data_IF_819321898242
#
_entry.id   IF_819321898242
#
_cell.length_a   1.000
_cell.length_b   1.000
_cell.length_c   1.000
_cell.angle_alpha   90.00
_cell.angle_beta   90.00
_cell.angle_gamma   90.00
#
_symmetry.space_group_name_H-M   'P 1'
#
loop_
_entity.id
_entity.type
_entity.pdbx_description
1 polymer ?
#
# COMPACT_ATOMS: atom_id res chain seq x y z
N UNK A 1 -16.34 12.00 9.44
CA UNK A 1 -16.41 11.00 11.37
C UNK A 1 -17.50 9.87 11.63
N UNK A 2 -17.50 9.16 11.73
CA UNK A 2 -18.22 7.86 12.00
C UNK A 2 -18.39 7.12 13.60
N UNK A 3 -19.41 6.80 13.51
CA UNK A 3 -19.27 6.68 14.88
C UNK A 3 -19.49 4.91 14.60
N UNK A 4 -19.03 3.68 16.08
CA UNK A 4 -19.16 2.78 15.96
C UNK A 4 -19.24 2.36 17.25
N UNK A 5 -20.83 1.83 17.40
CA UNK A 5 -20.95 0.64 18.55
C UNK A 5 -21.12 -0.80 18.83
N UNK A 6 -20.39 -1.08 19.63
CA UNK A 6 -20.30 -2.04 19.86
C UNK A 6 -21.16 -2.92 21.36
N UNK A 7 -21.73 -2.01 21.56
CA UNK A 7 -22.70 -2.14 22.72
C UNK A 7 -22.08 -1.66 24.62
N UNK A 8 -20.50 -2.19 24.36
CA UNK A 8 -19.82 -2.66 25.49
C UNK A 8 -19.04 -1.18 25.54
N UNK A 9 -18.59 -0.93 24.11
CA UNK A 9 -17.67 -0.01 23.50
C UNK A 9 -18.05 1.31 22.69
N UNK A 10 -17.72 2.42 22.66
CA UNK A 10 -18.22 3.45 21.78
C UNK A 10 -17.09 4.00 20.88
N UNK A 11 -16.38 3.97 19.64
CA UNK A 11 -15.47 4.44 19.05
C UNK A 11 -15.99 5.13 17.87
N UNK A 12 -14.87 6.67 17.98
CA UNK A 12 -14.97 7.29 17.02
C UNK A 12 -13.63 7.43 16.04
N UNK A 13 -14.54 6.84 14.88
CA UNK A 13 -13.50 6.31 13.32
C UNK A 13 -13.42 7.45 12.81
N UNK A 14 -11.97 7.83 12.19
CA UNK A 14 -12.24 8.64 11.00
C UNK A 14 -10.98 8.01 9.78
N UNK A 15 -11.72 8.18 8.18
CA UNK A 15 -10.99 8.03 7.58
C UNK A 15 -9.60 9.00 7.42
N UNK A 16 -8.70 8.15 6.83
CA UNK A 16 -7.02 8.68 6.79
C UNK A 16 -6.69 8.99 5.51
N UNK A 17 -6.12 10.22 4.95
CA UNK A 17 -6.18 11.52 5.48
C UNK A 17 -7.85 11.59 5.28
N UNK A 18 -8.25 12.71 6.58
CA UNK A 18 -9.56 13.33 6.65
C UNK A 18 -10.11 13.80 5.11
N UNK A 19 -10.89 13.24 4.17
CA UNK A 19 -11.30 14.30 3.21
C UNK A 19 -12.70 14.60 3.47
N UNK A 20 -12.49 16.14 2.82
CA UNK A 20 -13.56 16.87 3.22
C UNK A 20 -15.23 16.87 2.18
N UNK A 21 -14.69 15.87 1.32
CA UNK A 21 -15.90 15.95 0.26
C UNK A 21 -16.73 14.39 0.17
N UNK A 22 -16.65 13.46 1.34
CA UNK A 22 -16.96 12.12 0.74
C UNK A 22 -18.05 11.77 2.46
N UNK A 23 -19.25 12.12 2.12
CA UNK A 23 -19.87 11.75 3.17
C UNK A 23 -20.56 10.14 3.10
N UNK A 24 -20.24 9.57 1.93
CA UNK A 24 -20.58 7.99 1.90
C UNK A 24 -19.50 7.08 2.64
N UNK A 25 -18.00 7.47 2.48
CA UNK A 25 -17.40 6.57 2.47
C UNK A 25 -16.87 6.61 4.33
N UNK A 26 -17.15 5.85 4.76
CA UNK A 26 -16.74 5.28 6.62
C UNK A 26 -15.32 4.91 6.92
N UNK A 27 -14.85 4.65 8.14
CA UNK A 27 -14.09 4.02 8.65
C UNK A 27 -13.81 2.78 8.37
N UNK A 28 -14.77 2.15 8.75
CA UNK A 28 -15.20 1.23 8.90
C UNK A 28 -16.39 0.47 8.00
N UNK A 29 -16.23 -0.82 8.11
CA UNK A 29 -17.52 -1.55 7.35
C UNK A 29 -18.00 -2.67 7.89
N UNK A 30 -19.34 -3.22 7.13
CA UNK A 30 -20.34 -4.41 8.21
C UNK A 30 -19.30 -5.78 8.72
N UNK A 31 -18.17 -5.52 7.60
CA UNK A 31 -17.27 -6.65 7.79
C UNK A 31 -16.84 -6.18 8.99
N UNK A 32 -16.27 -5.00 9.36
CA UNK A 32 -15.01 -5.47 10.66
C UNK A 32 -16.08 -5.62 11.91
N UNK A 33 -17.42 -5.17 11.71
CA UNK A 33 -18.74 -5.38 12.78
C UNK A 33 -18.58 -6.57 12.77
N UNK A 34 -19.33 -7.50 12.27
CA UNK A 34 -18.88 -8.52 11.77
C UNK A 34 -17.91 -9.64 12.60
N UNK A 35 -16.56 -9.22 11.69
CA UNK A 35 -15.65 -9.98 12.94
C UNK A 35 -15.59 -9.49 14.23
N UNK A 36 -15.63 -8.87 14.96
CA UNK A 36 -15.77 -8.42 16.47
C UNK A 36 -17.03 -8.82 16.93
N UNK A 37 -18.48 -9.42 16.00
CA UNK A 37 -19.24 -9.84 16.87
C UNK A 37 -18.74 -11.60 17.23
N UNK A 38 -17.46 -11.92 15.87
CA UNK A 38 -17.65 -13.39 16.74
C UNK A 38 -16.74 -13.80 17.84
N UNK A 39 -15.90 -12.39 17.94
CA UNK A 39 -15.27 -12.50 19.50
C UNK A 39 -15.63 -12.40 20.77
N UNK A 40 -17.13 -12.12 21.00
CA UNK A 40 -18.24 -12.24 22.54
C UNK A 40 -17.26 -13.59 23.20
N UNK A 41 -17.66 -14.53 22.80
CA UNK A 41 -17.34 -15.84 23.42
C UNK A 41 -16.07 -16.95 23.49
N UNK A 42 -15.43 -16.27 22.80
CA UNK A 42 -13.71 -16.16 22.14
C UNK A 42 -13.02 -15.81 23.66
N UNK A 43 -12.13 -16.76 24.07
CA UNK A 43 -10.78 -16.77 24.85
C UNK A 43 -9.27 -16.58 24.13
N UNK A 44 -9.54 -14.86 24.67
CA UNK A 44 -8.47 -14.65 23.97
C UNK A 44 -6.70 -14.27 24.53
N UNK A 45 -7.00 -14.89 26.35
CA UNK A 45 -6.55 -14.79 27.01
C UNK A 45 -4.88 -15.59 26.74
N UNK A 46 -3.61 -14.31 27.26
CA UNK A 46 -2.73 -14.84 27.61
C UNK A 46 -1.72 -14.83 25.73
N UNK A 47 -2.54 -15.04 24.73
CA UNK A 47 -1.88 -15.05 23.32
C UNK A 47 -2.07 -13.93 22.56
N UNK A 48 -1.04 -13.57 21.39
CA UNK A 48 -1.35 -13.12 19.83
C UNK A 48 -2.57 -12.68 19.55
N UNK A 49 -3.10 -11.70 19.54
CA UNK A 49 -4.33 -11.42 18.79
C UNK A 49 -3.64 -10.81 17.56
N UNK A 50 -4.07 -10.94 16.09
CA UNK A 50 -3.41 -11.04 14.53
C UNK A 50 -4.89 -10.34 13.78
N UNK A 51 -4.24 -9.50 13.55
CA UNK A 51 -4.99 -8.37 12.72
C UNK A 51 -4.56 -7.72 11.44
N UNK A 52 -5.22 -8.46 10.11
CA UNK A 52 -4.82 -8.30 9.02
C UNK A 52 -5.21 -7.28 8.40
N UNK A 53 -4.41 -6.59 7.53
CA UNK A 53 -5.13 -5.44 6.76
C UNK A 53 -6.09 -4.59 6.81
N UNK A 54 -6.31 -4.22 8.43
CA UNK A 54 -7.34 -3.15 9.21
C UNK A 54 -6.95 -1.55 8.42
N UNK A 55 -7.57 -1.11 7.58
CA UNK A 55 -7.31 0.27 6.53
C UNK A 55 -7.43 1.52 7.87
N UNK A 56 -8.41 1.34 8.71
CA UNK A 56 -8.27 2.43 9.50
C UNK A 56 -7.84 2.02 10.65
N UNK A 57 -7.37 1.05 11.56
CA UNK A 57 -7.66 1.04 12.52
C UNK A 57 -8.49 0.36 13.12
N UNK A 58 -9.78 0.07 12.76
CA UNK A 58 -11.42 -0.57 13.41
C UNK A 58 -11.07 -1.44 14.38
N UNK A 59 -10.32 -2.47 13.38
CA UNK A 59 -10.27 -4.02 14.79
C UNK A 59 -9.24 -3.56 15.65
N UNK A 60 -8.51 -2.97 15.13
CA UNK A 60 -7.21 -2.45 16.27
C UNK A 60 -7.71 -1.49 17.47
N UNK A 61 -8.42 -1.05 17.41
CA UNK A 61 -9.27 0.21 18.34
C UNK A 61 -10.13 -0.88 19.25
N UNK A 62 -10.79 -1.22 18.35
CA UNK A 62 -12.03 -2.31 19.34
C UNK A 62 -11.35 -3.28 20.18
N UNK A 63 -10.29 -4.00 19.90
CA UNK A 63 -9.46 -5.13 20.49
C UNK A 63 -8.13 -4.37 21.18
N UNK A 64 -8.20 -3.17 21.00
CA UNK A 64 -6.89 -2.55 21.92
C UNK A 64 -6.39 -3.07 23.16
N UNK A 65 -7.80 -3.66 24.09
CA UNK A 65 -7.45 -4.15 25.18
C UNK A 65 -6.42 -5.52 25.75
N UNK A 66 -6.33 -5.86 24.33
CA UNK A 66 -5.90 -7.59 23.87
C UNK A 66 -4.88 -7.18 23.20
N UNK A 67 -4.25 -5.91 23.45
CA UNK A 67 -2.80 -5.39 22.84
C UNK A 67 -2.31 -6.00 21.37
N UNK A 68 -3.14 -5.79 20.68
CA UNK A 68 -3.19 -6.79 18.77
C UNK A 68 -1.72 -6.29 17.87
N UNK A 69 -1.34 -7.10 17.54
CA UNK A 69 -0.39 -6.96 16.23
C UNK A 69 -1.88 -6.58 14.96
N UNK A 70 -1.29 -5.28 14.36
CA UNK A 70 -2.02 -5.09 13.25
C UNK A 70 -1.06 -4.88 11.97
N UNK A 71 -1.08 -5.71 11.04
CA UNK A 71 -0.10 -6.13 10.23
C UNK A 71 -0.54 -5.36 8.89
N UNK A 72 -0.04 -4.79 8.11
CA UNK A 72 -0.41 -4.08 6.52
C UNK A 72 1.53 -4.05 5.88
N UNK A 73 0.16 -3.91 4.76
CA UNK A 73 1.29 -3.61 3.52
C UNK A 73 1.11 -1.98 3.94
N UNK A 74 0.13 -1.65 3.96
CA UNK A 74 -0.29 0.01 4.05
C UNK A 74 0.42 0.73 4.82
N UNK A 75 1.62 2.10 4.52
CA UNK A 75 2.10 2.93 5.64
C UNK A 75 0.78 3.80 6.14
N UNK A 76 -0.05 4.01 4.88
CA UNK A 76 -1.24 4.88 4.95
C UNK A 76 -2.42 4.19 6.22
N UNK A 77 -2.35 2.79 6.49
CA UNK A 77 -3.51 2.38 7.39
C UNK A 77 -2.46 2.59 8.46
N UNK A 78 -1.35 1.89 8.94
CA UNK A 78 -0.47 2.53 9.99
C UNK A 78 -0.38 4.01 10.73
N UNK A 79 -0.64 4.74 9.70
CA UNK A 79 -0.68 6.70 10.32
C UNK A 79 -2.64 6.45 10.55
N UNK A 80 -3.76 5.95 9.58
CA UNK A 80 -4.71 5.84 10.09
C UNK A 80 -5.12 5.15 11.67
N UNK A 81 -4.84 3.89 11.76
CA UNK A 81 -4.33 3.29 12.97
C UNK A 81 -4.74 4.56 13.96
N UNK A 82 -3.05 4.61 13.62
CA UNK A 82 -2.43 5.91 14.86
C UNK A 82 -2.71 7.60 15.04
N UNK A 83 -4.05 7.77 14.52
CA UNK A 83 -4.69 8.54 14.08
C UNK A 83 -6.45 8.27 15.10
N UNK A 84 -6.85 7.25 14.62
CA UNK A 84 -8.21 6.79 15.23
C UNK A 84 -7.61 6.22 16.70
N UNK A 85 -6.60 5.57 17.09
CA UNK A 85 -6.16 5.35 18.47
C UNK A 85 -6.11 6.54 19.60
N UNK A 86 -5.83 7.75 18.85
CA UNK A 86 -5.32 9.01 19.53
C UNK A 86 -7.06 9.81 19.74
N UNK A 87 -7.45 9.90 18.51
CA UNK A 87 -9.66 9.79 18.55
C UNK A 87 -9.76 9.89 19.68
N UNK A 88 -9.54 8.43 20.26
CA UNK A 88 -10.09 7.44 20.83
C UNK A 88 -9.83 7.73 22.72
N UNK A 89 -8.70 8.13 22.94
CA UNK A 89 -8.24 8.48 23.99
C UNK A 89 -7.46 6.55 24.12
N UNK A 90 -7.13 6.30 23.07
CA UNK A 90 -6.44 5.03 23.61
C UNK A 90 -4.55 5.08 23.68
N UNK A 91 -3.90 4.78 24.07
CA UNK A 91 -2.75 4.43 24.82
C UNK A 91 -1.95 3.51 22.85
N UNK A 92 -1.58 4.38 21.95
CA UNK A 92 -0.76 3.99 20.49
C UNK A 92 0.56 2.68 20.50
N UNK A 93 0.68 2.69 21.94
CA UNK A 93 2.00 1.74 22.67
C UNK A 93 1.10 0.12 22.68
N UNK A 94 -0.04 0.77 22.90
CA UNK A 94 -0.63 -1.20 23.25
C UNK A 94 -0.96 -1.96 21.79
N UNK A 95 -0.81 -1.05 20.68
CA UNK A 95 -0.87 -1.72 19.64
C UNK A 95 0.29 -1.61 18.55
N UNK A 96 0.98 -3.06 18.65
CA UNK A 96 1.89 -3.31 17.97
C UNK A 96 1.40 -2.97 16.21
N UNK A 97 2.23 -2.47 15.74
CA UNK A 97 2.28 -1.91 13.97
C UNK A 97 3.02 -2.76 13.81
N UNK A 98 3.04 -4.08 12.47
CA UNK A 98 4.07 -4.66 11.53
C UNK A 98 2.99 -4.44 10.44
N UNK A 99 4.56 -4.02 9.68
CA UNK A 99 4.70 -4.43 8.24
C UNK A 99 4.53 -5.80 7.72
N UNK A 100 4.17 -5.85 6.14
CA UNK A 100 3.71 -7.06 5.79
C UNK A 100 4.66 -8.63 5.61
N UNK A 101 5.98 -8.00 5.81
CA UNK A 101 7.49 -8.58 5.48
C UNK A 101 7.73 -8.91 7.14
N UNK A 102 7.48 -8.36 8.27
CA UNK A 102 7.90 -8.05 9.74
C UNK A 102 7.85 -9.88 10.02
N UNK A 103 8.41 -10.83 11.16
CA UNK A 103 8.23 -11.32 11.16
C UNK A 103 6.73 -11.73 12.47
N UNK A 104 5.93 -12.61 11.89
CA UNK A 104 4.63 -12.99 12.78
C UNK A 104 5.10 -13.43 14.38
N UNK A 105 4.14 -13.15 15.30
CA UNK A 105 4.45 -13.60 16.64
C UNK A 105 3.59 -15.08 17.54
N UNK A 106 4.69 -15.68 17.51
CA UNK A 106 3.93 -17.29 17.89
C UNK A 106 2.44 -17.31 18.08
N UNK A 107 2.31 -18.16 17.54
CA UNK A 107 0.96 -19.12 18.37
C UNK A 107 -0.30 -18.43 18.90
N UNK A 108 -0.93 -17.56 17.89
CA UNK A 108 -1.66 -16.56 18.11
C UNK A 108 -2.70 -17.28 18.78
N UNK A 109 -4.05 -16.98 19.25
CA UNK A 109 -5.57 -17.02 20.14
C UNK A 109 -6.04 -16.90 18.90
N UNK A 110 -6.05 -15.88 18.15
CA UNK A 110 -7.35 -15.64 17.23
C UNK A 110 -6.12 -14.46 16.06
N UNK A 111 -6.90 -14.89 14.56
CA UNK A 111 -6.35 -14.17 14.21
C UNK A 111 -7.17 -13.72 12.98
N UNK A 112 -7.21 -12.36 12.75
CA UNK A 112 -8.67 -11.37 12.10
C UNK A 112 -8.06 -10.97 10.68
N UNK A 113 -8.83 -11.25 9.57
CA UNK A 113 -8.18 -10.88 8.31
C UNK A 113 -9.42 -10.26 7.73
N UNK A 114 -9.04 -8.71 7.24
CA UNK A 114 -9.69 -8.26 5.84
C UNK A 114 -9.24 -8.53 5.13
N UNK A 115 -9.92 -9.51 4.06
CA UNK A 115 -9.44 -10.00 2.88
C UNK A 115 -9.09 -9.12 1.70
N UNK A 116 -7.95 -9.09 1.41
CA UNK A 116 -7.39 -7.71 0.46
C UNK A 116 -7.95 -7.67 -0.89
N UNK A 117 -7.71 -7.19 -1.62
CA UNK A 117 -7.93 -7.02 -2.55
C UNK A 117 -7.55 -7.70 -3.56
N UNK A 118 -5.80 -8.53 -3.88
CA UNK A 118 -4.99 -8.68 -3.68
C UNK A 118 -4.63 -10.09 -3.40
N UNK A 119 -5.42 -11.40 -4.03
CA UNK A 119 -5.11 -12.76 -3.82
C UNK A 119 -3.76 -13.01 -3.71
N UNK A 120 -2.59 -12.62 -4.58
CA UNK A 120 -1.31 -12.68 -3.88
C UNK A 120 -0.90 -12.31 -2.77
N UNK A 121 -1.50 -11.15 -2.05
CA UNK A 121 -1.11 -10.73 -0.90
C UNK A 121 -1.89 -11.49 0.40
N UNK A 122 -2.92 -12.58 0.25
CA UNK A 122 -3.59 -12.99 0.81
C UNK A 122 -3.06 -14.29 0.70
N UNK A 123 -2.16 -14.78 0.24
CA UNK A 123 -1.64 -16.00 -0.22
C UNK A 123 -0.22 -15.98 0.54
N UNK A 124 0.35 -14.89 0.46
CA UNK A 124 1.93 -14.78 1.14
C UNK A 124 1.27 -14.30 2.89
N UNK A 125 0.36 -13.81 3.10
CA UNK A 125 0.05 -13.49 4.42
C UNK A 125 -0.51 -15.03 5.03
N UNK A 126 -1.29 -16.16 4.12
CA UNK A 126 -1.46 -17.21 4.85
C UNK A 126 -0.21 -17.98 5.06
N UNK A 127 0.95 -17.87 4.01
CA UNK A 127 1.61 -18.75 4.38
C UNK A 127 2.66 -18.16 5.26
N UNK A 128 2.61 -16.98 5.58
CA UNK A 128 3.33 -16.44 6.88
C UNK A 128 2.66 -16.99 8.11
N UNK A 129 1.31 -16.55 7.83
CA UNK A 129 0.80 -17.52 9.29
C UNK A 129 0.96 -19.10 9.63
N UNK A 130 0.72 -19.36 8.51
CA UNK A 130 1.01 -21.23 8.31
C UNK A 130 2.66 -21.47 9.72
N UNK A 131 3.20 -20.55 9.21
CA UNK A 131 4.37 -21.43 10.35
C UNK A 131 4.22 -20.62 12.13
N UNK A 132 2.99 -19.70 12.22
CA UNK A 132 3.22 -19.59 13.45
C UNK A 132 1.30 -19.71 14.01
N UNK A 133 0.68 -20.05 13.74
CA UNK A 133 -0.59 -20.67 13.87
C UNK A 133 -0.50 -21.74 15.06
N UNK A 134 -1.26 -22.47 16.05
CA UNK A 134 -1.37 -23.38 16.54
C UNK A 134 -2.62 -24.20 16.16
N UNK A 135 -3.13 -24.98 15.99
CA UNK A 135 -4.49 -26.41 15.94
C UNK A 135 -5.34 -25.25 16.17
N UNK A 136 -5.85 -24.69 17.93
CA UNK A 136 -6.27 -24.23 18.49
C UNK A 136 -6.78 -22.57 18.26
N UNK A 137 -5.93 -22.17 17.30
CA UNK A 137 -6.16 -21.09 16.55
C UNK A 137 -7.43 -20.31 15.76
N UNK A 138 -8.08 -19.45 16.54
CA UNK A 138 -9.32 -19.22 15.97
C UNK A 138 -9.03 -18.05 14.54
N UNK A 139 -9.32 -18.77 13.67
CA UNK A 139 -9.17 -17.93 12.44
C UNK A 139 -9.63 -17.62 11.56
N UNK A 140 -10.83 -16.41 11.64
CA UNK A 140 -11.90 -15.56 10.92
C UNK A 140 -11.87 -14.82 9.56
N UNK A 141 -11.78 -14.34 7.95
CA UNK A 141 -11.14 -13.70 7.47
C UNK A 141 -12.89 -13.08 7.26
N UNK A 142 -13.19 -11.86 6.72
CA UNK A 142 -14.25 -10.63 6.79
C UNK A 142 -13.57 -9.85 5.45
N UNK A 143 -15.40 -9.93 4.25
CA UNK A 143 -15.30 -8.69 3.60
C UNK A 143 -16.42 -8.64 2.87
N UNK A 144 -16.86 -7.79 2.07
CA UNK A 144 -18.02 -7.55 1.03
C UNK A 144 -18.38 -9.35 0.68
N UNK A 145 -19.49 -9.56 0.78
CA UNK A 145 -20.10 -11.01 0.48
C UNK A 145 -19.94 -10.92 -1.31
N UNK A 146 -19.78 -10.31 -1.81
CA UNK A 146 -19.46 -10.23 -3.75
C UNK A 146 -17.84 -10.20 -3.75
N UNK A 147 -17.09 -9.93 -2.29
CA UNK A 147 -15.35 -9.94 -2.83
C UNK A 147 -15.08 -11.31 -2.08
N UNK A 148 -16.00 -12.12 -1.87
CA UNK A 148 -15.60 -13.44 -1.42
C UNK A 148 -15.80 -14.58 -2.30
N UNK A 149 -15.07 -15.31 -3.16
CA UNK A 149 -14.87 -15.81 -4.11
C UNK A 149 -14.74 -17.39 -3.83
N UNK A 150 -14.97 -17.90 -4.63
CA UNK A 150 -14.42 -19.90 -4.43
C UNK A 150 -12.67 -19.92 -4.31
N UNK A 151 -12.07 -19.06 -5.11
CA UNK A 151 -10.52 -19.14 -5.53
C UNK A 151 -9.71 -18.02 -3.83
N UNK A 152 -11.14 -17.75 -3.33
CA UNK A 152 -10.17 -17.22 -1.56
C UNK A 152 -10.67 -18.44 -0.97
N UNK A 153 -11.58 -19.25 -0.71
CA UNK A 153 -12.01 -20.46 -0.11
C UNK A 153 -10.74 -21.48 -0.32
N UNK A 154 -9.91 -22.00 -1.32
CA UNK A 154 -9.41 -22.63 -1.80
C UNK A 154 -7.91 -22.21 -1.76
N UNK A 155 -8.03 -21.04 -1.54
CA UNK A 155 -6.65 -20.68 -0.99
C UNK A 155 -6.18 -21.20 0.80
N UNK A 156 -7.17 -20.26 1.03
CA UNK A 156 -7.09 -21.09 2.59
C UNK A 156 -7.09 -22.24 3.15
N UNK A 157 -8.18 -23.02 2.42
CA UNK A 157 -7.90 -24.67 2.10
C UNK A 157 -6.75 -25.31 1.77
N UNK A 158 -5.99 -25.02 0.97
CA UNK A 158 -4.29 -24.91 0.21
C UNK A 158 -3.45 -24.53 1.51
N UNK A 159 -3.86 -23.75 1.99
CA UNK A 159 -2.99 -23.21 3.13
C UNK A 159 -2.61 -23.33 4.46
N UNK A 160 -4.06 -23.28 5.60
CA UNK A 160 -4.43 -23.67 6.65
C UNK A 160 -4.59 -24.91 6.54
N UNK A 161 -6.29 -24.80 5.73
CA UNK A 161 -7.45 -26.15 6.47
C UNK A 161 -8.93 -25.55 5.69
N UNK A 162 -9.41 -26.86 6.67
CA UNK A 162 -10.75 -26.79 5.71
C UNK A 162 -11.43 -24.98 6.24
N UNK A 163 -12.43 -24.89 5.72
CA UNK A 163 -13.38 -23.60 5.84
C UNK A 163 -14.53 -23.60 5.55
N UNK A 164 -15.08 -23.06 6.44
CA UNK A 164 -16.84 -22.76 5.95
C UNK A 164 -17.30 -21.21 6.10
N UNK A 165 -18.58 -21.06 5.66
CA UNK A 165 -18.96 -19.60 5.55
C UNK A 165 -20.32 -19.21 6.72
N UNK A 166 -19.76 -17.75 6.72
CA UNK A 166 -21.23 -17.51 7.28
C UNK A 166 -22.20 -16.74 6.49
N UNK A 167 -23.52 -16.82 6.95
CA UNK A 167 -24.79 -16.03 6.35
C UNK A 167 -23.96 -14.48 6.03
N UNK A 168 -24.65 -14.21 4.74
CA UNK A 168 -23.70 -12.87 4.42
C UNK A 168 -25.33 -11.70 5.51
N UNK A 169 -24.40 -10.30 6.21
CA UNK A 169 -24.60 -9.56 7.42
C UNK A 169 -24.13 -8.29 7.00
N UNK A 170 -25.85 -7.53 6.36
CA UNK A 170 -25.21 -6.16 5.97
C UNK A 170 -24.53 -6.22 4.62
N UNK A 171 -24.08 -7.05 3.86
CA UNK A 171 -23.45 -7.09 2.63
C UNK A 171 -21.67 -7.82 2.97
N UNK A 172 -21.73 -8.01 4.18
CA UNK A 172 -20.87 -8.78 4.31
C UNK A 172 -20.70 -10.50 4.65
N UNK A 173 -19.34 -10.75 4.62
CA UNK A 173 -19.54 -12.50 4.61
C UNK A 173 -18.35 -12.91 5.34
N UNK A 174 -18.13 -14.03 6.41
CA UNK A 174 -16.94 -14.51 6.93
C UNK A 174 -16.65 -15.63 6.33
N UNK A 175 -15.52 -15.97 6.48
CA UNK A 175 -14.78 -17.33 6.21
C UNK A 175 -14.13 -17.44 8.03
N UNK A 176 -14.30 -18.93 8.09
CA UNK A 176 -13.88 -19.52 9.24
C UNK A 176 -13.03 -20.72 8.55
N UNK A 177 -11.44 -20.61 8.93
CA UNK A 177 -10.93 -21.48 8.66
C UNK A 177 -10.25 -22.44 9.79
N UNK A 178 -10.08 -23.68 9.92
CA UNK A 178 -9.60 -24.50 11.14
C UNK A 178 -8.27 -25.18 10.45
N UNK A 179 -7.34 -25.34 11.58
CA UNK A 179 -5.74 -25.49 11.52
C UNK A 179 -5.45 -26.81 11.34
N UNK A 180 -5.49 -26.95 10.07
CA UNK A 180 -5.30 -28.65 9.73
C UNK A 180 -3.68 -29.46 9.91
N UNK A 181 -3.53 -30.20 9.74
CA UNK A 181 -2.09 -30.62 9.61
C UNK A 181 -1.72 -30.61 8.70
N UNK A 182 -1.40 -29.89 7.16
CA UNK A 182 -0.82 -29.54 5.76
C UNK A 182 0.40 -28.88 5.93
N UNK A 183 1.07 -29.20 4.52
CA UNK A 183 2.23 -28.55 4.29
C UNK A 183 1.76 -28.07 3.05
N UNK A 184 1.78 -27.05 2.74
CA UNK A 184 1.72 -26.03 1.36
C UNK A 184 2.62 -26.70 0.42
N UNK A 185 2.55 -26.33 -0.52
CA UNK A 185 3.36 -26.52 -1.89
C UNK A 185 4.42 -25.11 -1.93
N UNK A 186 5.72 -25.39 -1.96
CA UNK A 186 6.86 -24.15 -1.54
C UNK A 186 6.37 -23.34 -2.57
N UNK A 187 6.22 -22.21 -2.99
CA UNK A 187 6.11 -21.24 -3.58
C UNK A 187 7.04 -19.80 -3.30
N UNK A 188 7.71 -19.48 -4.40
CA UNK A 188 8.46 -18.35 -4.29
C UNK A 188 7.89 -17.40 -3.74
N UNK A 189 8.89 -16.63 -2.63
CA UNK A 189 8.81 -15.34 -2.19
C UNK A 189 8.36 -14.31 -3.12
N UNK A 190 8.76 -13.82 -4.49
CA UNK A 190 8.97 -12.70 -5.23
C UNK A 190 8.15 -13.46 -6.45
N UNK A 191 7.35 -12.43 -7.24
CA UNK A 191 7.51 -12.98 -8.50
C UNK A 191 8.57 -12.21 -9.55
N UNK A 192 9.18 -12.98 -10.23
CA UNK A 192 10.29 -12.54 -11.21
C UNK A 192 10.31 -12.69 -12.65
N UNK A 193 10.54 -11.87 -13.39
CA UNK A 193 10.53 -11.71 -14.86
C UNK A 193 11.86 -10.74 -15.42
N UNK A 194 12.12 -10.89 -16.58
CA UNK A 194 13.15 -10.33 -17.28
C UNK A 194 12.36 -8.87 -18.04
N UNK A 195 12.48 -7.80 -17.88
CA UNK A 195 12.55 -6.62 -17.97
C UNK A 195 13.01 -6.94 -19.74
N UNK A 196 12.03 -6.79 -20.69
CA UNK A 196 12.17 -6.33 -22.06
C UNK A 196 13.13 -5.32 -22.16
N UNK A 197 14.29 -5.80 -23.00
CA UNK A 197 15.44 -4.76 -23.32
C UNK A 197 16.80 -4.79 -22.60
N UNK A 198 16.44 -5.17 -21.44
CA UNK A 198 17.29 -5.06 -21.02
C UNK A 198 18.08 -6.50 -19.76
N UNK A 199 18.99 -6.74 -19.49
CA UNK A 199 19.07 -7.68 -18.50
C UNK A 199 18.90 -7.89 -17.03
N UNK A 200 18.00 -6.82 -16.65
CA UNK A 200 17.78 -7.09 -15.60
C UNK A 200 16.68 -8.21 -15.26
N UNK A 201 16.35 -8.68 -13.83
CA UNK A 201 15.61 -9.81 -13.45
C UNK A 201 14.36 -8.60 -12.23
N UNK A 202 13.50 -8.37 -12.20
CA UNK A 202 12.48 -7.74 -11.70
C UNK A 202 11.81 -8.57 -10.78
N UNK A 203 12.40 -8.51 -9.14
CA UNK A 203 11.63 -9.36 -8.21
C UNK A 203 10.52 -8.10 -7.42
N UNK A 204 8.93 -8.84 -7.21
CA UNK A 204 8.17 -8.14 -7.23
C UNK A 204 7.63 -8.87 -6.22
N UNK A 205 7.11 -8.60 -4.64
CA UNK A 205 6.21 -8.87 -3.63
C UNK A 205 5.20 -9.33 -4.39
N UNK A 206 3.89 -9.68 -3.03
CA UNK A 206 3.17 -10.18 -3.53
C UNK A 206 2.14 -8.77 -3.98
N UNK A 207 2.00 -7.60 -3.36
CA UNK A 207 1.29 -6.53 -3.16
C UNK A 207 1.81 -5.27 -3.98
N UNK A 208 2.58 -5.78 -4.89
CA UNK A 208 3.16 -4.93 -5.85
C UNK A 208 2.16 -4.80 -6.99
N UNK A 209 2.33 -3.43 -7.52
CA UNK A 209 1.64 -3.16 -8.92
C UNK A 209 2.05 -3.84 -9.68
N UNK A 210 1.62 -4.12 -11.01
CA UNK A 210 2.22 -4.62 -12.14
C UNK A 210 2.89 -6.07 -11.94
N UNK A 211 3.11 -6.39 -11.05
CA UNK A 211 3.87 -7.88 -10.49
C UNK A 211 4.47 -8.71 -11.46
N UNK A 212 3.32 -8.95 -12.47
CA UNK A 212 3.73 -9.72 -13.10
C UNK A 212 4.10 -9.73 -14.38
N UNK A 213 3.92 -8.52 -15.18
CA UNK A 213 4.83 -7.46 -16.04
C UNK A 213 4.94 -6.06 -16.11
N UNK A 214 5.91 -5.55 -16.87
CA UNK A 214 6.20 -3.98 -17.24
C UNK A 214 4.85 -3.22 -17.54
N UNK A 215 4.35 -2.52 -16.54
CA UNK A 215 3.37 -1.64 -16.95
C UNK A 215 3.31 -0.83 -18.25
N UNK A 216 2.02 -0.96 -19.17
CA UNK A 216 2.04 -0.17 -20.16
C UNK A 216 1.89 1.61 -20.04
N UNK A 217 1.95 2.02 -19.35
CA UNK A 217 2.33 3.37 -18.66
C UNK A 217 3.76 3.68 -17.98
N UNK A 218 4.22 2.60 -17.08
CA UNK A 218 5.66 2.80 -17.12
C UNK A 218 6.38 2.24 -18.65
N UNK A 219 6.82 1.69 -19.46
CA UNK A 219 7.09 1.35 -20.82
C UNK A 219 7.01 2.67 -21.38
N UNK A 220 5.59 3.42 -21.64
CA UNK A 220 6.49 4.55 -22.35
C UNK A 220 6.97 5.47 -21.70
N UNK A 221 7.18 5.88 -20.36
CA UNK A 221 7.55 6.59 -19.53
C UNK A 221 8.77 6.60 -19.31
N UNK A 222 9.56 5.25 -19.40
CA UNK A 222 10.96 5.03 -19.59
C UNK A 222 11.75 5.69 -20.83
N UNK A 223 10.94 5.72 -22.26
CA UNK A 223 11.44 6.44 -22.86
C UNK A 223 11.38 8.28 -23.34
N UNK A 224 10.86 8.45 -21.82
CA UNK A 224 10.98 9.67 -21.66
C UNK A 224 11.51 10.31 -20.44
N UNK A 225 11.96 9.34 -20.02
CA UNK A 225 12.73 10.10 -18.30
C UNK A 225 13.68 11.13 -18.68
N UNK A 226 13.70 12.48 -17.67
CA UNK A 226 15.29 12.86 -17.42
C UNK A 226 16.55 12.01 -17.37
N UNK A 227 17.45 12.96 -18.34
CA UNK A 227 18.96 12.46 -18.59
C UNK A 227 19.87 13.42 -17.86
N UNK A 228 21.29 13.08 -17.35
CA UNK A 228 22.22 14.23 -16.97
C UNK A 228 21.75 15.37 -16.22
N UNK A 229 20.65 15.09 -15.06
CA UNK A 229 20.63 15.18 -14.04
C UNK A 229 21.63 15.19 -13.10
N UNK A 230 21.72 16.34 -12.17
CA UNK A 230 22.71 16.50 -10.64
C UNK A 230 21.91 16.44 -9.90
N UNK A 231 21.93 16.30 -8.25
CA UNK A 231 21.47 16.53 -7.28
C UNK A 231 20.30 15.12 -6.86
N UNK A 232 18.74 15.43 -6.45
CA UNK A 232 18.13 14.82 -5.81
C UNK A 232 16.99 14.07 -6.67
N UNK A 233 16.75 13.19 -6.98
CA UNK A 233 15.71 12.63 -8.01
C UNK A 233 14.46 11.49 -6.74
N UNK A 234 13.42 11.93 -7.14
CA UNK A 234 12.64 10.92 -6.17
C UNK A 234 11.72 10.01 -7.33
N UNK A 235 11.38 9.13 -7.40
CA UNK A 235 10.18 7.98 -7.84
C UNK A 235 9.13 7.82 -6.49
N UNK A 236 8.41 8.70 -7.29
CA UNK A 236 7.25 8.46 -6.30
C UNK A 236 6.23 7.74 -6.52
N UNK A 237 5.59 6.77 -5.63
CA UNK A 237 4.50 5.89 -6.23
C UNK A 237 5.83 4.81 -6.73
N UNK A 238 6.83 4.22 -6.20
CA UNK A 238 8.24 3.87 -6.81
C UNK A 238 7.69 2.29 -7.13
N UNK A 239 6.87 0.97 -6.70
CA UNK A 239 6.14 -0.02 -7.30
C UNK A 239 7.38 -0.87 -7.08
N UNK A 240 7.78 -1.36 -8.27
CA UNK A 240 8.67 -2.65 -8.29
C UNK A 240 10.53 -1.28 -8.73
N UNK A 241 9.79 -0.24 -9.00
CA UNK A 241 11.26 0.30 -9.05
C UNK A 241 11.78 0.82 -10.00
N UNK A 242 11.22 0.21 -11.31
CA UNK A 242 11.94 0.31 -12.55
C UNK A 242 11.83 1.52 -13.07
N UNK A 243 11.26 2.82 -13.14
CA UNK A 243 11.20 3.88 -12.90
C UNK A 243 12.32 4.95 -12.43
N UNK A 244 12.95 4.28 -10.93
CA UNK A 244 13.73 4.76 -10.52
C UNK A 244 15.35 4.00 -11.00
N UNK A 245 14.94 3.09 -11.12
CA UNK A 245 16.42 2.49 -11.56
C UNK A 245 17.13 2.83 -12.93
N UNK A 246 15.89 3.14 -13.95
CA UNK A 246 16.19 3.78 -15.35
C UNK A 246 16.51 5.21 -14.67
N UNK A 247 15.93 5.83 -14.37
CA UNK A 247 16.82 7.46 -14.11
C UNK A 247 17.88 7.20 -12.96
N UNK A 248 18.21 6.08 -12.42
CA UNK A 248 19.17 5.97 -11.27
C UNK A 248 20.55 6.07 -12.95
N UNK A 249 20.29 5.09 -13.70
CA UNK A 249 21.65 4.97 -14.65
C UNK A 249 21.32 6.52 -16.01
N UNK A 250 20.18 6.57 -16.10
CA UNK A 250 20.45 7.66 -16.92
C UNK A 250 21.02 8.76 -16.50
N UNK A 251 21.19 9.27 -14.81
CA UNK A 251 21.73 10.26 -14.41
C UNK A 251 22.57 9.53 -13.49
N UNK A 252 23.87 9.66 -13.88
CA UNK A 252 25.13 8.57 -12.59
C UNK A 252 25.80 10.15 -11.80
N UNK A 253 25.39 11.18 -11.86
CA UNK A 253 25.62 12.32 -10.93
C UNK A 253 24.67 12.70 -9.75
N UNK A 254 23.31 11.93 -10.03
CA UNK A 254 22.59 12.26 -9.09
C UNK A 254 22.32 10.71 -8.17
N UNK A 255 21.32 11.59 -6.62
CA UNK A 255 20.86 10.20 -5.87
C UNK A 255 19.46 10.03 -6.43
N UNK A 256 18.98 8.90 -5.85
CA UNK A 256 17.50 8.81 -6.08
C UNK A 256 16.90 8.35 -4.89
N UNK A 257 15.91 8.53 -4.43
CA UNK A 257 14.92 7.78 -3.59
C UNK A 257 13.99 7.24 -4.10
N UNK A 258 13.71 6.28 -4.25
CA UNK A 258 12.46 5.44 -4.55
C UNK A 258 11.31 5.50 -2.94
N UNK A 259 10.41 6.22 -3.18
CA UNK A 259 9.50 6.28 -2.57
C UNK A 259 8.16 5.80 -2.11
N UNK A 260 7.56 5.06 -1.60
CA UNK A 260 6.10 4.28 -1.85
C UNK A 260 5.63 4.40 -0.35
N UNK A 261 3.84 4.02 -0.27
CA UNK A 261 3.04 3.71 0.85
C UNK A 261 3.28 2.20 1.26
N UNK A 262 3.72 1.44 0.20
CA UNK A 262 3.95 -0.16 0.41
C UNK A 262 4.89 -0.35 0.67
N UNK A 263 5.18 -1.38 1.92
CA UNK A 263 6.31 -2.03 2.11
C UNK A 263 7.02 -2.88 1.37
N UNK A 264 5.83 -3.43 0.58
CA UNK A 264 6.12 -4.65 -0.22
C UNK A 264 7.00 -3.97 -1.60
N UNK A 265 6.99 -2.79 -1.93
CA UNK A 265 6.99 -2.27 -3.31
C UNK A 265 8.71 -1.31 -2.90
N UNK A 266 8.60 -0.54 -1.39
CA UNK A 266 9.90 -0.12 -1.18
C UNK A 266 11.43 -1.35 -1.52
N UNK A 267 10.15 -2.76 -0.70
CA UNK A 267 11.35 -3.55 -0.57
C UNK A 267 11.83 -4.22 -2.00
N UNK A 268 10.52 -4.20 -2.79
CA UNK A 268 10.87 -4.61 -3.74
C UNK A 268 12.13 -3.74 -4.93
N UNK A 269 11.44 -2.49 -4.83
CA UNK A 269 12.34 -1.35 -5.04
C UNK A 269 13.99 -1.76 -4.79
N UNK A 270 14.27 -1.69 -3.62
CA UNK A 270 15.24 -2.22 -2.93
C UNK A 270 16.07 -3.47 -3.36
N UNK A 271 15.36 -4.75 -3.64
CA UNK A 271 15.94 -5.74 -4.15
C UNK A 271 16.57 -5.56 -5.36
N UNK A 272 15.36 -5.14 -6.40
CA UNK A 272 15.60 -4.76 -7.94
C UNK A 272 16.95 -3.88 -8.62
N UNK A 273 17.20 -2.79 -7.47
CA UNK A 273 18.21 -1.89 -7.23
C UNK A 273 19.92 -2.95 -6.58
N UNK A 274 19.12 -3.64 -5.71
CA UNK A 274 20.49 -4.75 -5.33
C UNK A 274 21.22 -5.58 -6.25
N UNK A 275 19.79 -6.01 -6.98
CA UNK A 275 20.32 -7.56 -8.01
C UNK A 275 21.05 -6.88 -8.98
N UNK A 276 20.57 -5.65 -9.82
CA UNK A 276 20.57 -5.48 -11.01
C UNK A 276 21.95 -4.21 -11.03
N UNK A 277 21.56 -3.07 -10.35
CA UNK A 277 22.75 -2.34 -10.33
C UNK A 277 23.48 -1.85 -8.65
N UNK A 278 24.12 -3.15 -8.29
CA UNK A 278 24.65 -2.98 -7.29
C UNK A 278 25.61 -1.87 -7.04
N UNK A 279 26.44 -1.59 -7.84
CA UNK A 279 27.38 -0.47 -7.62
C UNK A 279 26.63 0.89 -7.78
N UNK A 280 25.45 1.18 -7.70
CA UNK A 280 24.79 2.43 -7.87
C UNK A 280 24.20 2.46 -6.49
N UNK A 281 23.86 1.93 -5.65
CA UNK A 281 23.49 1.30 -4.29
C UNK A 281 23.31 2.83 -3.05
N UNK A 282 24.57 3.20 -3.36
CA UNK A 282 25.19 4.54 -2.54
C UNK A 282 24.38 5.42 -2.80
N UNK A 283 24.02 5.25 -3.92
CA UNK A 283 23.20 6.39 -4.45
C UNK A 283 21.48 6.39 -4.15
N UNK A 284 21.23 5.29 -3.46
CA UNK A 284 19.88 4.79 -3.41
C UNK A 284 19.53 5.39 -2.18
N UNK A 285 17.87 5.78 -1.89
CA UNK A 285 17.67 5.83 -0.39
C UNK A 285 16.43 5.25 -0.77
N UNK A 286 15.61 4.12 0.11
CA UNK A 286 14.55 3.84 -0.06
C UNK A 286 13.67 4.35 1.36
N UNK A 287 12.28 4.86 0.51
CA UNK A 287 11.67 5.66 2.15
C UNK A 287 9.77 4.48 1.59
N UNK A 288 9.56 3.94 2.88
CA UNK A 288 8.01 3.76 3.51
C UNK A 288 7.63 5.42 3.79
N UNK A 289 6.69 5.75 3.01
CA UNK A 289 6.04 6.98 3.28
C UNK A 289 5.07 7.84 2.49
N UNK A 290 4.28 8.44 3.71
CA UNK A 290 2.57 9.13 2.78
C UNK A 290 3.24 9.99 1.65
N UNK A 291 3.08 9.73 0.35
CA UNK A 291 4.10 10.91 -0.40
C UNK A 291 5.64 10.79 -0.28
N UNK A 292 5.61 12.64 -0.42
CA UNK A 292 6.46 12.91 0.67
C UNK A 292 6.69 13.59 1.98
N UNK A 293 5.96 13.15 2.92
CA UNK A 293 5.90 13.93 4.10
C UNK A 293 7.45 13.44 4.58
N UNK A 294 7.86 14.66 5.37
CA UNK A 294 9.09 15.29 5.94
C UNK A 294 10.02 15.12 4.93
N UNK A 295 10.09 14.84 3.59
CA UNK A 295 10.55 15.54 2.70
C UNK A 295 11.34 17.08 2.79
N UNK A 296 12.22 17.85 3.09
CA UNK A 296 12.67 19.00 2.92
C UNK A 296 12.28 19.82 1.69
N UNK A 297 11.80 21.12 2.09
CA UNK A 297 11.47 21.96 0.67
C UNK A 297 12.16 22.35 0.43
N UNK A 298 12.14 22.30 -1.12
CA UNK A 298 13.27 22.79 -2.02
C UNK A 298 15.07 22.24 -2.47
N UNK A 299 14.35 20.63 -1.85
CA UNK A 299 16.06 19.63 -1.98
C UNK A 299 15.57 18.94 -3.10
N UNK A 300 14.75 18.90 -3.91
CA UNK A 300 14.44 17.95 -4.79
C UNK A 300 15.03 18.54 -6.18
N UNK A 301 15.46 17.48 -6.88
CA UNK A 301 15.66 18.17 -8.70
C UNK A 301 14.85 17.96 -9.41
N UNK A 302 14.11 16.53 -9.05
CA UNK A 302 12.92 16.21 -10.00
C UNK A 302 12.11 14.78 -9.29
N UNK A 303 10.73 15.15 -9.44
CA UNK A 303 9.99 14.03 -8.84
C UNK A 303 9.41 13.00 -10.24
N UNK A 304 9.57 11.97 -9.97
CA UNK A 304 9.14 10.90 -11.41
C UNK A 304 7.98 10.36 -10.56
N UNK A 305 6.65 10.75 -11.33
CA UNK A 305 5.49 9.32 -11.00
C UNK A 305 4.97 9.15 -12.08
N UNK A 306 4.22 7.80 -11.68
CA UNK A 306 2.99 6.82 -12.14
C UNK A 306 2.17 6.91 -11.66
N UNK A 307 1.04 8.15 -10.93
CA UNK A 307 -0.23 7.99 -10.02
C UNK A 307 -0.55 6.88 -10.11
N UNK A 308 -1.37 6.29 -8.91
CA UNK A 308 -1.91 5.22 -9.33
C UNK A 308 -3.45 5.62 -9.83
N UNK A 309 -3.69 4.70 -10.69
CA UNK A 309 -5.08 4.76 -10.80
C UNK A 309 -6.11 3.56 -10.96
N UNK A 310 -7.16 3.97 -10.41
CA UNK A 310 -8.36 2.80 -10.35
C UNK A 310 -9.93 3.58 -10.92
N UNK A 311 -10.57 2.73 -11.32
CA UNK A 311 -11.48 3.42 -11.88
C UNK A 311 -12.55 3.73 -11.13
N UNK A 312 -12.54 4.05 -9.84
CA UNK A 312 -13.20 4.84 -8.57
C UNK A 312 -11.95 6.46 -8.52
N UNK A 313 -13.60 7.03 -8.83
CA UNK A 313 -12.19 8.38 -10.00
C UNK A 313 -11.94 8.88 -8.46
N UNK A 314 -13.08 9.58 -7.07
CA UNK A 314 -12.99 9.93 -6.86
C UNK A 314 -11.61 10.03 -5.96
N UNK A 315 -11.19 8.80 -4.87
CA UNK A 315 -9.92 8.48 -4.10
C UNK A 315 -8.41 8.51 -4.77
N UNK A 316 -8.84 7.98 -5.97
CA UNK A 316 -7.68 8.37 -7.21
C UNK A 316 -7.10 9.63 -7.05
N UNK A 317 -8.16 10.16 -7.79
CA UNK A 317 -7.67 12.22 -7.72
C UNK A 317 -7.31 12.68 -6.92
N UNK A 318 -7.52 12.38 -5.53
CA UNK A 318 -6.95 12.77 -4.41
C UNK A 318 -5.59 12.53 -3.96
N UNK A 319 -4.89 10.98 -4.17
CA UNK A 319 -3.79 10.80 -3.95
C UNK A 319 -3.01 11.61 -5.06
N UNK A 320 -3.56 11.56 -6.24
CA UNK A 320 -2.73 12.09 -7.29
C UNK A 320 -2.43 13.46 -7.26
N UNK A 321 -3.17 14.19 -6.43
CA UNK A 321 -2.98 15.96 -6.53
C UNK A 321 -2.25 15.94 -5.00
N UNK A 322 -2.14 15.13 -4.43
CA UNK A 322 -1.67 15.23 -2.69
C UNK A 322 -0.15 14.77 -3.26
N UNK A 323 0.03 13.92 -4.48
CA UNK A 323 1.21 13.90 -5.00
C UNK A 323 1.99 14.70 -5.51
N UNK A 324 1.26 15.68 -6.42
CA UNK A 324 1.60 16.87 -7.16
C UNK A 324 1.55 17.72 -6.31
N UNK A 325 1.60 18.16 -5.28
CA UNK A 325 1.19 19.34 -4.13
C UNK A 325 2.54 18.94 -3.21
N UNK A 326 2.82 17.79 -3.05
CA UNK A 326 3.99 17.62 -2.29
C UNK A 326 5.63 17.69 -3.46
N UNK A 327 5.35 16.80 -4.19
CA UNK A 327 5.94 17.37 -5.84
C UNK A 327 6.56 19.22 -5.57
N UNK A 328 5.69 19.43 -6.44
CA UNK A 328 5.76 21.11 -5.85
C UNK A 328 6.64 21.56 -4.94
N UNK A 329 6.18 21.50 -3.43
CA UNK A 329 6.65 21.66 -1.96
C UNK A 329 8.07 21.43 -2.21
N UNK A 330 8.73 20.30 -2.29
CA UNK A 330 10.11 19.78 -2.48
C UNK A 330 10.95 19.92 -3.85
N UNK A 331 10.57 20.56 -4.43
CA UNK A 331 11.60 20.80 -5.67
C UNK A 331 11.71 22.38 -5.79
N UNK A 332 13.02 22.10 -6.17
CA UNK A 332 13.70 23.28 -6.43
C UNK A 332 13.33 24.16 -7.40
N UNK A 333 13.56 25.59 -6.84
CA UNK A 333 13.20 26.24 -8.18
C UNK A 333 14.19 25.88 -9.59
N UNK A 334 13.01 25.89 -10.67
CA UNK A 334 13.44 24.89 -12.23
C UNK A 334 13.74 23.54 -11.82
N UNK A 335 13.29 22.78 -10.92
CA UNK A 335 13.54 21.64 -11.03
C UNK A 335 11.85 20.94 -11.32
N UNK A 336 11.86 19.62 -12.00
CA UNK A 336 10.46 19.47 -12.49
C UNK A 336 9.88 18.45 -11.83
N UNK A 337 8.54 18.26 -12.06
CA UNK A 337 7.78 16.60 -11.72
C UNK A 337 7.19 16.36 -13.24
N UNK A 338 7.72 15.50 -13.50
CA UNK A 338 7.37 14.33 -14.65
C UNK A 338 6.53 13.26 -14.43
N UNK A 339 5.37 13.56 -15.27
CA UNK A 339 3.81 12.39 -14.65
C UNK A 339 3.98 11.47 -16.07
N UNK A 340 3.34 10.10 -15.95
CA UNK A 340 2.77 9.42 -16.83
C UNK A 340 1.29 8.99 -16.53
N UNK A 341 0.67 9.40 -16.95
CA UNK A 341 -1.19 9.10 -16.75
C UNK A 341 -2.02 9.00 -18.05
N UNK A 342 -3.05 8.23 -17.67
CA UNK A 342 -4.26 8.22 -18.39
C UNK A 342 -4.92 9.72 -18.94
N UNK A 343 -5.17 9.34 -20.53
CA UNK A 343 -5.72 10.20 -21.09
C UNK A 343 -6.62 11.05 -20.50
N UNK A 344 -7.67 10.73 -19.73
CA UNK A 344 -8.76 10.75 -19.67
C UNK A 344 -8.91 11.94 -18.13
N UNK A 345 -7.75 11.41 -17.54
CA UNK A 345 -7.60 11.92 -16.26
C UNK A 345 -7.37 13.72 -16.22
N UNK A 346 -7.03 14.10 -17.59
CA UNK A 346 -6.78 15.82 -17.43
C UNK A 346 -6.01 15.90 -16.34
N UNK A 347 -5.06 15.58 -16.00
CA UNK A 347 -3.69 16.02 -15.24
C UNK A 347 -3.02 17.53 -15.55
N UNK A 348 -3.33 18.24 -16.64
CA UNK A 348 -2.51 19.15 -17.86
C UNK A 348 -3.53 19.90 -16.80
N UNK A 349 -4.63 20.09 -16.72
CA UNK A 349 -5.02 21.08 -15.94
C UNK A 349 -4.62 21.49 -14.37
N UNK A 350 -5.00 20.11 -13.56
CA UNK A 350 -3.91 20.01 -12.37
C UNK A 350 -2.92 20.44 -12.19
N UNK A 351 -1.92 20.10 -13.51
CA UNK A 351 -0.52 20.41 -13.07
C UNK A 351 -0.49 22.48 -13.77
N UNK A 352 -1.42 23.04 -14.42
CA UNK A 352 -0.97 23.96 -14.37
C UNK A 352 -1.86 25.30 -13.64
N UNK A 353 -2.53 24.26 -13.14
CA UNK A 353 -3.77 25.26 -11.92
C UNK A 353 -2.29 25.23 -10.68
N UNK A 354 -1.68 24.15 -10.39
CA UNK A 354 -0.66 23.82 -9.09
C UNK A 354 1.22 25.13 -9.96
N UNK A 355 1.32 24.34 -11.00
CA UNK A 355 2.69 24.77 -10.87
C UNK A 355 2.59 26.42 -12.22
N UNK A 356 1.79 26.98 -12.79
CA UNK A 356 1.37 27.75 -13.20
C UNK A 356 1.87 27.37 -15.00
N UNK A 357 2.32 26.33 -15.23
CA UNK A 357 2.95 25.75 -16.48
C UNK A 357 2.32 23.85 -16.09
N UNK A 358 2.55 23.77 -17.78
CA UNK A 358 2.22 22.01 -18.10
C UNK A 358 2.77 21.79 -18.94
N UNK A 359 3.64 21.03 -19.86
CA UNK A 359 4.40 20.87 -21.18
C UNK A 359 4.18 19.28 -21.79
N UNK A 360 3.19 18.65 -22.34
CA UNK A 360 3.15 17.94 -23.11
C UNK A 360 4.51 16.92 -23.58
N UNK A 361 4.96 15.88 -22.95
CA UNK A 361 6.53 15.24 -23.31
C UNK A 361 6.30 14.51 -24.76
N UNK A 362 5.05 13.70 -24.45
CA UNK A 362 4.90 12.46 -25.26
C UNK A 362 3.52 11.70 -25.13
N UNK A 363 2.89 11.38 -25.89
CA UNK A 363 1.37 10.46 -25.58
C UNK A 363 1.17 9.31 -26.63
N UNK A 364 0.75 8.45 -26.26
CA UNK A 364 -0.23 7.24 -27.01
C UNK A 364 -1.54 7.12 -27.30
N UNK A 365 -1.93 6.52 -27.63
CA UNK A 365 -4.08 6.32 -27.64
C UNK A 365 -4.25 6.23 -26.26
N UNK A 366 -3.96 6.08 -25.41
CA UNK A 366 -3.91 5.79 -23.71
C UNK A 366 -3.30 6.56 -22.64
N UNK A 367 -2.17 6.99 -22.78
CA UNK A 367 -1.61 7.85 -21.77
C UNK A 367 -0.53 9.06 -22.35
N UNK A 368 -0.26 9.95 -21.50
CA UNK A 368 0.57 11.13 -21.47
C UNK A 368 1.67 11.09 -20.59
N UNK A 369 2.50 11.49 -21.26
CA UNK A 369 4.21 11.57 -20.42
C UNK A 369 4.14 14.25 -20.21
N UNK A 370 3.65 14.44 -19.01
CA UNK A 370 3.56 15.46 -18.83
C UNK A 370 4.47 16.27 -17.64
N UNK A 371 5.12 17.22 -18.22
CA UNK A 371 5.90 18.07 -17.31
C UNK A 371 5.59 19.22 -16.74
N UNK A 372 5.99 19.18 -15.59
CA UNK A 372 5.32 20.80 -14.57
C UNK A 372 6.81 21.16 -14.22
N UNK A 373 7.00 22.77 -14.17
CA UNK A 373 8.24 22.67 -13.70
C UNK A 373 8.38 23.77 -12.44
N UNK A 374 8.69 23.79 -11.52
CA UNK A 374 8.65 25.03 -10.51
C UNK A 374 9.14 26.44 -10.46
N UNK A 375 8.40 27.13 -10.90
CA UNK A 375 8.92 28.50 -10.99
C UNK A 375 9.22 29.29 -9.66
N UNK A 376 10.19 30.21 -9.58
CA UNK A 376 10.01 31.18 -8.60
C UNK A 376 8.84 31.97 -8.13
N UNK A 377 8.51 32.18 -7.49
CA UNK A 377 7.31 33.64 -6.63
C UNK A 377 7.50 34.73 -7.44
N UNK A 378 6.37 34.87 -8.09
CA UNK A 378 5.72 36.11 -9.44
C UNK A 378 5.75 36.79 -7.72
N UNK A 379 6.50 37.85 -7.34
CA UNK A 379 6.65 38.75 -6.01
C UNK A 379 5.67 39.83 -6.55
#
# INVERSE_FOLDING_TARGET
MSQLDLGTQQLELERYPQQEESTQLQAWEAADEYLLQQLENVNIDGRPVLIFNDNFGTLACALHSHQPYSISDSYMSQLATRHNLKLNELDPEQVTLLDSLAELPASPAVVLIRIPKALALLEQQLRALRDVVAPDTVIIAGAKARDVHTSTMQLFEKVLGPTRTSLAWKKARLIYCEVADIVPPAAPETTNWVLDGTDWIIHNHANVFSRSNLDIGARLFLDHLPHDLEGHIIDLGCGNGIIGMAALMQNPQAQVTFADESYMAVASSERNVEHNLPQDLDRCQFEVNNSLAGIERESVRAVLCNPPFHQQHAITDHTAWQMFCDAKRCLQVGGELRIVGNRHLDYHQKLKRLFGNCTLIASNKKFVILKAVKSGARY
#
